data_IF_443213778016
#
_entry.id   IF_443213778016
#
_cell.length_a   1.000
_cell.length_b   1.000
_cell.length_c   1.000
_cell.angle_alpha   90.00
_cell.angle_beta   90.00
_cell.angle_gamma   90.00
#
_symmetry.space_group_name_H-M   'P 1'
#
loop_
_entity.id
_entity.type
_entity.pdbx_description
1 polymer ?
#
# COMPACT_ATOMS: atom_id res chain seq x y z
N UNK A 1 8.01 0.93 17.65
CA UNK A 1 6.77 2.00 17.16
C UNK A 1 6.55 1.31 16.08
N UNK A 2 4.73 0.99 15.47
CA UNK A 2 4.72 0.28 14.43
C UNK A 2 5.40 1.69 13.45
N UNK A 3 5.41 1.54 12.39
CA UNK A 3 6.17 2.19 11.51
C UNK A 3 7.43 2.30 11.56
N UNK A 4 8.53 1.38 11.91
CA UNK A 4 10.15 1.96 11.83
C UNK A 4 10.41 2.05 10.50
N UNK A 5 11.17 2.60 10.09
CA UNK A 5 12.02 3.17 8.53
C UNK A 5 12.24 2.05 8.28
N UNK A 6 12.95 1.00 9.23
CA UNK A 6 13.62 -0.11 8.51
C UNK A 6 12.82 -1.35 8.28
N UNK A 7 11.76 -1.65 8.73
CA UNK A 7 10.80 -2.34 8.43
C UNK A 7 10.42 -2.12 7.40
N UNK A 8 9.66 -0.07 7.03
CA UNK A 8 10.01 -0.15 5.52
C UNK A 8 10.51 -0.35 4.44
N UNK A 9 11.81 -0.62 4.68
CA UNK A 9 12.93 -1.12 3.90
C UNK A 9 13.04 -2.20 3.53
N UNK A 10 12.33 -3.08 4.36
CA UNK A 10 12.29 -5.14 4.13
C UNK A 10 11.25 -5.38 3.56
N UNK A 11 9.87 -3.92 3.97
CA UNK A 11 8.67 -4.66 3.61
C UNK A 11 7.35 -3.71 3.07
N UNK A 12 6.57 -3.91 2.88
CA UNK A 12 4.87 -3.01 2.34
C UNK A 12 4.66 -3.20 4.08
N UNK A 13 4.84 -1.73 4.95
CA UNK A 13 4.11 -1.73 6.12
C UNK A 13 2.88 -1.22 6.31
N UNK A 14 1.76 -1.88 6.25
CA UNK A 14 0.33 -1.75 6.88
C UNK A 14 0.27 -0.35 8.02
N UNK A 15 -0.30 0.65 8.04
CA UNK A 15 -0.80 1.70 9.13
C UNK A 15 -1.97 1.61 9.15
N UNK A 16 -3.28 1.41 7.46
CA UNK A 16 -4.61 1.21 7.90
C UNK A 16 -4.84 0.25 7.77
N UNK A 17 -5.72 -0.66 8.02
CA UNK A 17 -6.18 -2.01 8.19
C UNK A 17 -7.97 -1.79 8.17
N UNK A 18 -8.70 -2.92 7.93
CA UNK A 18 -10.34 -2.96 8.23
C UNK A 18 -10.35 -3.54 9.63
N UNK A 19 -11.59 -2.85 9.91
CA UNK A 19 -11.80 -3.60 11.34
C UNK A 19 -11.81 -4.93 11.13
N UNK A 20 -11.06 -5.84 12.88
CA UNK A 20 -11.33 -7.33 12.70
C UNK A 20 -12.66 -8.04 12.52
N UNK A 21 -14.16 -7.28 12.90
CA UNK A 21 -15.15 -7.22 12.98
C UNK A 21 -16.00 -7.46 11.51
N UNK A 22 -14.91 -6.73 10.54
CA UNK A 22 -15.36 -6.75 9.22
C UNK A 22 -17.35 -5.98 8.76
N UNK A 23 -17.28 -5.93 7.79
CA UNK A 23 -18.80 -4.84 7.44
C UNK A 23 -19.74 -5.61 8.46
N UNK A 24 -19.73 -6.47 9.08
CA UNK A 24 -21.07 -6.87 9.59
C UNK A 24 -21.06 -6.87 11.32
N UNK A 25 -20.12 -5.59 11.50
CA UNK A 25 -19.76 -5.37 12.88
C UNK A 25 -20.83 -5.07 13.80
N UNK A 26 -20.95 -5.67 15.16
CA UNK A 26 -21.68 -4.89 15.58
C UNK A 26 -21.67 -3.84 16.58
N UNK A 27 -22.62 -2.84 17.09
CA UNK A 27 -22.34 -1.31 17.60
C UNK A 27 -20.92 -1.62 19.16
N UNK A 28 -20.77 -2.63 19.34
CA UNK A 28 -20.16 -3.24 20.31
C UNK A 28 -18.63 -3.15 20.19
N UNK A 29 -18.67 -4.46 18.89
CA UNK A 29 -17.54 -4.41 18.05
C UNK A 29 -16.93 -3.49 17.54
N UNK A 30 -17.96 -2.06 17.15
CA UNK A 30 -17.25 -1.11 16.29
C UNK A 30 -17.38 -0.11 17.33
N UNK A 31 -17.63 0.41 18.90
CA UNK A 31 -16.80 0.74 19.78
C UNK A 31 -15.41 0.21 20.17
N UNK A 32 -15.46 -0.80 20.15
CA UNK A 32 -13.79 -2.06 20.48
C UNK A 32 -12.88 -1.54 19.04
N UNK A 33 -13.39 -1.21 17.93
CA UNK A 33 -12.28 -0.57 16.90
C UNK A 33 -11.22 -1.21 16.80
N UNK A 34 -11.35 -2.77 16.96
CA UNK A 34 -9.96 -3.41 16.89
C UNK A 34 -9.54 -3.20 15.36
N UNK A 35 -7.98 -3.15 15.08
CA UNK A 35 -7.75 -3.54 13.90
C UNK A 35 -7.42 -5.22 13.41
N UNK A 36 -7.92 -5.61 12.12
CA UNK A 36 -7.14 -6.48 11.99
C UNK A 36 -5.97 -6.99 11.88
N UNK A 37 -5.12 -6.04 11.21
CA UNK A 37 -3.19 -6.20 11.77
C UNK A 37 -3.39 -5.14 13.10
N UNK A 38 -2.43 -5.82 13.69
CA UNK A 38 -2.27 -5.28 15.06
C UNK A 38 -0.86 -4.13 14.59
N UNK A 39 -0.85 -2.72 15.71
CA UNK A 39 -0.39 -1.86 15.92
C UNK A 39 -0.94 -1.09 14.87
N UNK A 40 -1.64 -0.99 13.96
CA UNK A 40 -2.73 0.07 12.62
C UNK A 40 -3.87 0.64 13.03
N UNK A 41 -4.26 1.58 12.43
CA UNK A 41 -5.47 2.20 12.92
C UNK A 41 -6.73 1.67 12.25
N UNK A 42 -7.63 1.41 12.91
CA UNK A 42 -8.79 0.83 12.10
C UNK A 42 -9.53 1.66 11.49
N UNK A 43 -10.52 0.93 10.32
CA UNK A 43 -10.99 1.77 9.16
C UNK A 43 -12.46 0.51 9.43
N UNK A 44 -13.63 1.10 9.15
CA UNK A 44 -15.19 1.39 9.04
C UNK A 44 -15.37 0.54 7.20
N UNK A 45 -14.15 0.26 6.33
CA UNK A 45 -13.90 0.18 5.02
C UNK A 45 -13.04 -1.56 4.64
N UNK A 46 -13.60 -1.97 3.63
CA UNK A 46 -12.58 -2.96 3.33
C UNK A 46 -11.21 -2.81 2.54
N UNK A 47 -10.66 -1.52 3.45
CA UNK A 47 -9.57 -1.14 3.03
C UNK A 47 -8.34 -1.65 3.98
N UNK A 48 -7.41 -1.63 3.31
CA UNK A 48 -5.85 -1.25 3.32
C UNK A 48 -5.29 -0.56 3.11
N UNK A 49 -4.19 0.35 3.83
CA UNK A 49 -2.96 1.03 3.35
C UNK A 49 -1.51 1.08 4.23
N UNK A 50 -0.82 1.14 3.29
CA UNK A 50 0.59 1.09 4.15
C UNK A 50 1.67 1.55 3.48
N UNK A 51 2.30 1.73 3.30
CA UNK A 51 4.01 2.81 2.74
C UNK A 51 5.45 1.77 3.13
N UNK A 52 5.88 2.17 2.01
CA UNK A 52 7.57 1.59 1.93
C UNK A 52 8.50 2.78 1.49
N UNK A 53 9.81 2.10 1.98
CA UNK A 53 11.07 3.10 1.23
C UNK A 53 11.88 1.85 0.04
N UNK A 54 11.53 2.80 -0.97
CA UNK A 54 12.24 2.00 -2.08
C UNK A 54 13.91 2.55 -2.45
N UNK A 55 14.70 1.33 -3.13
CA UNK A 55 15.86 1.72 -2.71
C UNK A 55 16.16 2.23 -4.31
N UNK A 56 16.90 3.21 -4.49
CA UNK A 56 17.39 3.27 -5.70
C UNK A 56 17.74 1.96 -6.55
N UNK A 57 17.08 1.78 -7.85
CA UNK A 57 17.34 0.40 -8.64
C UNK A 57 17.06 -0.75 -8.25
N UNK A 58 16.41 -1.13 -7.51
CA UNK A 58 15.61 -1.64 -6.43
C UNK A 58 13.98 -2.25 -7.16
N UNK A 59 13.68 -3.55 -7.48
CA UNK A 59 12.21 -3.63 -7.37
C UNK A 59 12.15 -4.31 -6.37
N UNK A 60 10.62 -4.30 -6.12
CA UNK A 60 10.05 -5.05 -4.51
C UNK A 60 8.11 -5.48 -5.12
N UNK A 61 7.95 -6.37 -4.77
CA UNK A 61 6.90 -6.42 -5.05
C UNK A 61 5.81 -6.48 -3.47
N UNK A 62 4.52 -6.02 -3.74
CA UNK A 62 3.31 -6.17 -2.79
C UNK A 62 2.50 -7.15 -3.19
N UNK A 63 1.72 -7.98 -2.30
CA UNK A 63 0.12 -8.04 -2.38
C UNK A 63 -0.93 -6.94 -2.18
N UNK A 64 -1.56 -6.68 -3.63
CA UNK A 64 -2.95 -6.06 -3.47
C UNK A 64 -3.48 -7.12 -2.24
N UNK A 65 -4.32 -5.58 -1.40
CA UNK A 65 -5.21 -6.54 -0.10
C UNK A 65 -4.71 -5.95 0.93
N UNK A 66 -2.76 -6.43 0.94
CA UNK A 66 -2.49 -6.69 2.54
C UNK A 66 -2.90 -8.47 3.00
N UNK A 67 -2.39 -9.08 1.64
CA UNK A 67 -2.81 -10.39 2.11
C UNK A 67 -4.52 -10.96 2.02
N UNK A 68 -4.54 -11.56 3.44
CA UNK A 68 -5.71 -11.67 3.78
C UNK A 68 -6.46 -10.67 4.97
N UNK A 69 -5.55 -9.24 4.96
CA UNK A 69 -6.36 -8.36 5.93
C UNK A 69 -7.96 -8.27 5.03
N UNK A 70 -7.85 -8.25 3.81
CA UNK A 70 -9.46 -7.97 2.73
C UNK A 70 -10.12 -8.52 2.39
N UNK A 71 -11.42 -8.49 2.86
CA UNK A 71 -12.10 -9.33 2.60
C UNK A 71 -12.76 -9.38 1.22
N UNK A 72 -12.84 -8.41 0.40
CA UNK A 72 -12.83 -8.89 -0.99
C UNK A 72 -11.68 -8.83 -1.79
N UNK A 73 -11.79 -9.84 -2.81
CA UNK A 73 -10.38 -10.40 -3.23
C UNK A 73 -10.56 -10.10 -5.31
N UNK A 74 -11.33 -9.71 -5.42
CA UNK A 74 -11.89 -9.52 -6.65
C UNK A 74 -12.12 -7.88 -7.10
N UNK A 75 -12.02 -7.29 -8.73
CA UNK A 75 -12.50 -5.89 -8.61
C UNK A 75 -12.19 -4.84 -8.06
N UNK A 76 -10.76 -4.53 -6.83
CA UNK A 76 -9.96 -4.27 -6.56
C UNK A 76 -9.67 -2.54 -7.30
N UNK A 77 -9.98 -1.66 -6.43
CA UNK A 77 -9.36 -0.19 -6.68
C UNK A 77 -7.92 -0.03 -5.72
N UNK A 78 -6.76 -0.06 -6.43
CA UNK A 78 -5.49 0.64 -5.93
C UNK A 78 -4.80 1.69 -6.12
N UNK A 79 -4.92 2.53 -5.27
CA UNK A 79 -4.38 3.82 -5.94
C UNK A 79 -2.51 3.95 -5.00
N UNK A 80 -1.69 4.27 -6.00
CA UNK A 80 -0.31 4.19 -5.52
C UNK A 80 -0.25 5.94 -5.64
N UNK A 81 0.68 6.54 -4.81
CA UNK A 81 1.40 7.83 -4.75
C UNK A 81 2.92 7.80 -4.11
N UNK A 82 3.57 8.39 -5.13
CA UNK A 82 5.17 9.00 -5.27
C UNK A 82 5.52 10.20 -4.31
N UNK A 83 5.26 10.07 -3.00
CA UNK A 83 5.30 11.64 -2.27
C UNK A 83 7.03 12.43 -3.03
N UNK A 84 6.83 13.90 -2.83
CA UNK A 84 8.05 14.23 -2.71
C UNK A 84 8.57 14.09 -2.00
N UNK A 85 10.14 13.79 -2.54
CA UNK A 85 11.20 13.50 -1.84
C UNK A 85 12.16 14.94 -2.04
N UNK A 86 13.11 15.21 -0.74
CA UNK A 86 13.73 16.68 -0.23
C UNK A 86 14.95 16.48 -1.65
N UNK A 87 14.85 15.39 -2.57
CA UNK A 87 16.14 15.76 -3.30
C UNK A 87 15.77 15.91 -4.87
N UNK A 88 14.28 14.79 -5.08
CA UNK A 88 13.42 15.40 -6.39
C UNK A 88 13.94 14.93 -7.54
N UNK A 89 14.57 13.77 -7.37
CA UNK A 89 14.95 12.87 -8.11
C UNK A 89 14.64 11.16 -8.12
N UNK A 90 13.29 11.63 -8.14
CA UNK A 90 13.00 9.76 -8.04
C UNK A 90 11.84 9.50 -8.94
N UNK A 91 11.40 8.17 -9.88
CA UNK A 91 10.81 7.79 -10.14
C UNK A 91 10.70 6.28 -10.05
N UNK A 92 9.38 6.06 -10.32
CA UNK A 92 8.84 4.43 -10.09
C UNK A 92 8.00 4.12 -10.96
N UNK A 93 8.44 2.85 -11.76
CA UNK A 93 7.88 2.32 -12.36
C UNK A 93 6.85 0.74 -11.73
N UNK A 94 5.57 1.37 -12.40
CA UNK A 94 4.29 -0.12 -12.41
C UNK A 94 4.15 -1.14 -13.02
N UNK A 95 4.38 -2.41 -12.22
CA UNK A 95 4.11 -3.53 -13.11
C UNK A 95 4.96 -4.11 -14.11
N UNK A 96 6.23 -3.33 -14.11
CA UNK A 96 6.83 -3.15 -15.39
C UNK A 96 6.39 -2.63 -16.91
N UNK A 97 5.24 -1.90 -16.75
CA UNK A 97 4.91 -1.71 -18.16
C UNK A 97 5.47 -0.17 -18.54
N UNK A 98 5.72 0.00 -19.40
CA UNK A 98 5.90 1.35 -19.95
C UNK A 98 5.20 2.74 -19.79
N UNK A 99 3.91 2.03 -19.76
CA UNK A 99 2.61 3.77 -19.54
C UNK A 99 2.77 4.06 -18.26
N UNK A 100 2.94 2.57 -17.38
CA UNK A 100 2.87 3.00 -16.23
C UNK A 100 3.78 3.94 -14.82
N UNK A 101 4.76 5.02 -15.68
CA UNK A 101 6.01 4.99 -14.92
C UNK A 101 4.90 6.63 -13.88
N UNK A 102 5.63 6.78 -12.73
CA UNK A 102 5.19 7.79 -11.56
C UNK A 102 6.51 8.48 -11.46
N UNK A 103 6.75 9.91 -11.56
CA UNK A 103 7.52 10.64 -10.78
C UNK A 103 7.07 11.36 -9.70
N UNK A 104 7.96 12.10 -9.03
CA UNK A 104 7.38 12.82 -7.63
C UNK A 104 6.28 13.63 -7.66
N UNK A 105 5.26 13.59 -6.15
CA UNK A 105 3.85 14.45 -6.75
C UNK A 105 3.31 13.14 -7.17
N UNK A 106 3.07 12.37 -8.48
CA UNK A 106 2.47 11.69 -9.02
C UNK A 106 1.25 10.26 -7.94
N UNK A 107 0.46 10.13 -8.29
CA UNK A 107 -0.18 8.67 -8.23
C UNK A 107 -0.67 8.32 -9.39
N UNK A 108 -0.66 6.97 -9.11
CA UNK A 108 -1.68 5.60 -10.25
C UNK A 108 -2.71 5.47 -9.44
N UNK A 109 -4.05 5.10 -10.57
CA UNK A 109 -4.92 4.80 -9.67
C UNK A 109 -4.92 3.57 -11.16
N UNK A 110 -5.17 2.45 -10.54
CA UNK A 110 -5.43 0.74 -11.11
C UNK A 110 -6.79 0.58 -10.16
N UNK A 111 -7.71 -0.14 -11.49
CA UNK A 111 -9.06 -0.71 -11.24
C UNK A 111 -9.23 -1.90 -11.14
N UNK A 112 -9.83 -2.78 -11.06
CA UNK A 112 -10.05 -4.14 -11.14
C UNK A 112 -9.25 -5.11 -11.25
N UNK A 113 -8.06 -4.71 -9.91
CA UNK A 113 -7.37 -5.52 -9.85
C UNK A 113 -7.60 -6.54 -9.10
N UNK A 114 -7.42 -8.02 -9.04
CA UNK A 114 -7.97 -8.99 -8.47
C UNK A 114 -6.34 -8.87 -6.99
N UNK A 115 -6.78 -10.01 -5.60
CA UNK A 115 -5.47 -9.80 -4.45
C UNK A 115 -4.32 -10.63 -5.83
N UNK A 116 -3.95 -9.98 -6.14
CA UNK A 116 -2.21 -10.56 -6.96
C UNK A 116 -1.23 -10.11 -6.82
N UNK A 117 0.13 -10.11 -7.06
CA UNK A 117 1.46 -9.14 -6.63
C UNK A 117 1.30 -8.22 -7.63
N UNK A 118 1.76 -6.95 -6.99
CA UNK A 118 1.73 -5.86 -7.66
C UNK A 118 3.32 -6.08 -7.67
N UNK A 119 4.20 -5.54 -8.69
CA UNK A 119 5.77 -5.43 -8.81
C UNK A 119 5.85 -3.65 -8.94
N UNK A 120 6.63 -3.39 -8.20
CA UNK A 120 7.03 -1.88 -8.07
C UNK A 120 8.99 -1.45 -8.75
N UNK A 121 9.09 -0.92 -9.06
CA UNK A 121 10.37 -0.70 -9.31
C UNK A 121 11.48 0.45 -9.20
N UNK A 122 11.89 0.99 -8.14
CA UNK A 122 12.38 1.83 -8.14
C UNK A 122 13.61 2.50 -9.27
N UNK A 123 13.58 3.59 -9.64
CA UNK A 123 14.85 4.39 -10.66
C UNK A 123 15.56 5.48 -10.36
N UNK A 124 16.46 5.83 -10.26
CA UNK A 124 16.65 6.75 -10.12
C UNK A 124 17.46 7.88 -11.59
N UNK A 125 16.95 8.14 -11.70
CA UNK A 125 16.81 9.32 -13.23
C UNK A 125 18.73 10.01 -12.96
N UNK A 126 19.54 9.87 -13.61
CA UNK A 126 20.40 10.89 -13.20
C UNK A 126 20.38 11.77 -14.93
N UNK A 127 19.59 12.91 -14.26
CA UNK A 127 19.84 14.12 -15.36
C UNK A 127 21.10 13.88 -15.71
#
# INVERSE_FOLDING_TARGET
MPFSEEAKRKSFVPNLSTLAAGPEATAAQEESATPKISDTIPIHADFAMGGRIIAPESTFSWSVGAEDVVSSRKKRNVYVHLPITKNGIVKIRLDEREDAELSEGDGAFISGVNTARCVERGEYWRG
#
